data_IF_173161117272
#
_entry.id   IF_173161117272
#
_cell.length_a   1.000
_cell.length_b   1.000
_cell.length_c   1.000
_cell.angle_alpha   90.00
_cell.angle_beta   90.00
_cell.angle_gamma   90.00
#
_symmetry.space_group_name_H-M   'P 1'
#
loop_
_entity.id
_entity.type
_entity.pdbx_description
1 polymer ?
#
# COMPACT_ATOMS: atom_id res chain seq x y z
N UNK A 1 -60.86 -22.72 -37.29
CA UNK A 1 -60.44 -21.39 -36.91
C UNK A 1 -59.38 -22.00 -35.48
N UNK A 2 -58.32 -22.35 -35.77
CA UNK A 2 -57.12 -22.62 -34.54
C UNK A 2 -56.34 -20.92 -34.66
N UNK A 3 -56.44 -20.47 -33.02
CA UNK A 3 -55.97 -19.64 -32.95
C UNK A 3 -53.95 -19.91 -32.47
N UNK A 4 -53.21 -19.45 -33.01
CA UNK A 4 -52.14 -19.61 -32.58
C UNK A 4 -51.53 -18.74 -31.96
N UNK A 5 -51.48 -18.84 -30.71
CA UNK A 5 -50.90 -17.69 -29.81
C UNK A 5 -49.33 -17.78 -30.29
N UNK A 6 -48.59 -17.00 -30.35
CA UNK A 6 -47.33 -16.88 -30.35
C UNK A 6 -46.62 -16.55 -28.73
N UNK A 7 -46.17 -17.23 -28.01
CA UNK A 7 -45.48 -16.35 -27.04
C UNK A 7 -43.87 -15.81 -27.54
N UNK A 8 -43.71 -14.96 -27.08
CA UNK A 8 -42.30 -13.97 -27.31
C UNK A 8 -41.95 -14.33 -26.24
N UNK A 9 -40.85 -15.30 -25.92
CA UNK A 9 -40.10 -15.40 -24.96
C UNK A 9 -38.59 -14.27 -25.11
N UNK A 10 -38.50 -13.12 -24.62
CA UNK A 10 -37.67 -12.37 -24.66
C UNK A 10 -36.33 -12.91 -23.13
N UNK A 11 -35.77 -13.21 -23.61
CA UNK A 11 -34.90 -13.80 -22.69
C UNK A 11 -33.84 -12.12 -22.66
N UNK A 12 -34.03 -11.53 -21.13
CA UNK A 12 -33.02 -10.36 -20.91
C UNK A 12 -31.69 -11.18 -20.81
N UNK A 13 -30.35 -11.35 -21.05
CA UNK A 13 -29.24 -11.17 -20.91
C UNK A 13 -28.97 -10.58 -20.07
N UNK A 14 -29.19 -10.37 -18.86
CA UNK A 14 -28.65 -9.76 -17.69
C UNK A 14 -26.80 -9.60 -17.78
N UNK A 15 -26.00 -8.68 -18.85
CA UNK A 15 -24.59 -8.24 -18.39
C UNK A 15 -23.96 -8.12 -16.66
N UNK A 16 -23.41 -9.33 -16.20
CA UNK A 16 -23.02 -9.38 -15.37
C UNK A 16 -21.65 -9.11 -15.40
N UNK A 17 -21.39 -7.54 -14.99
CA UNK A 17 -19.74 -6.87 -15.20
C UNK A 17 -19.17 -7.23 -13.97
N UNK A 18 -18.57 -8.49 -14.37
CA UNK A 18 -17.59 -9.07 -13.21
C UNK A 18 -16.38 -8.02 -12.92
N UNK A 19 -16.54 -7.52 -11.95
CA UNK A 19 -15.28 -6.44 -11.79
C UNK A 19 -14.00 -7.39 -11.18
N UNK A 20 -13.14 -7.76 -11.59
CA UNK A 20 -11.74 -7.60 -11.20
C UNK A 20 -11.10 -7.30 -11.03
N UNK A 21 -11.26 -7.51 -9.86
CA UNK A 21 -10.54 -6.35 -8.53
C UNK A 21 -8.54 -7.68 -8.53
N UNK A 22 -7.72 -6.78 -9.12
CA UNK A 22 -6.59 -7.30 -8.95
C UNK A 22 -6.21 -7.55 -7.94
N UNK A 23 -5.93 -8.67 -7.60
CA UNK A 23 -5.25 -9.66 -6.69
C UNK A 23 -3.78 -8.56 -6.04
N UNK A 24 -3.42 -8.48 -4.70
CA UNK A 24 -2.12 -7.73 -4.39
C UNK A 24 -1.15 -9.33 -4.73
N UNK A 25 -0.21 -8.90 -5.07
CA UNK A 25 0.58 -10.25 -5.32
C UNK A 25 2.15 -10.27 -4.14
N UNK A 26 2.29 -11.06 -3.26
CA UNK A 26 3.17 -11.05 -2.25
C UNK A 26 4.41 -11.19 -2.83
N UNK A 27 4.85 -12.07 -3.56
CA UNK A 27 6.04 -12.03 -4.62
C UNK A 27 6.57 -11.03 -5.08
N UNK A 28 5.57 -10.44 -5.85
CA UNK A 28 6.13 -9.17 -6.25
C UNK A 28 6.34 -7.87 -5.30
N UNK A 29 5.62 -8.07 -4.38
CA UNK A 29 5.84 -6.81 -3.14
C UNK A 29 7.31 -7.44 -2.50
N UNK A 30 8.01 -8.31 -2.86
CA UNK A 30 8.97 -8.96 -1.99
C UNK A 30 10.24 -8.29 -2.91
N UNK A 31 10.15 -8.59 -4.16
CA UNK A 31 10.92 -7.74 -5.60
C UNK A 31 10.89 -6.22 -5.41
N UNK A 32 9.53 -5.90 -4.85
CA UNK A 32 9.85 -4.40 -4.74
C UNK A 32 10.60 -3.72 -3.51
N UNK A 33 10.02 -4.51 -2.70
CA UNK A 33 10.94 -3.84 -1.24
C UNK A 33 12.79 -3.91 -1.14
N UNK A 34 13.22 -4.67 -2.29
CA UNK A 34 14.80 -4.65 -2.35
C UNK A 34 15.04 -3.47 -2.39
N UNK A 35 14.26 -2.23 -3.08
CA UNK A 35 14.17 -0.44 -2.91
C UNK A 35 14.61 0.06 -1.42
N UNK A 36 13.63 -0.48 -0.85
CA UNK A 36 13.43 -0.16 0.56
C UNK A 36 14.62 -0.69 1.71
N UNK A 37 14.80 -2.14 1.58
CA UNK A 37 16.09 -2.74 2.02
C UNK A 37 17.39 -1.88 2.40
N UNK A 38 17.68 -1.15 1.11
CA UNK A 38 18.78 -0.53 1.29
C UNK A 38 19.04 0.65 2.46
N UNK A 39 18.05 0.53 3.61
CA UNK A 39 17.70 1.90 3.98
C UNK A 39 16.77 1.67 5.13
N UNK A 40 16.19 0.11 5.19
CA UNK A 40 15.24 -0.23 6.15
C UNK A 40 15.05 -1.32 6.19
N UNK A 41 15.20 -1.71 7.86
CA UNK A 41 15.20 -3.61 7.86
C UNK A 41 13.55 -4.00 8.90
N UNK A 42 13.29 -4.93 9.32
CA UNK A 42 11.84 -5.18 10.02
C UNK A 42 12.79 -5.42 11.31
N UNK A 43 13.87 -4.58 11.97
CA UNK A 43 14.55 -5.15 13.02
C UNK A 43 14.60 -3.23 13.47
N UNK A 44 13.93 -3.21 14.43
CA UNK A 44 13.96 -1.79 15.62
C UNK A 44 15.16 -1.51 16.29
N UNK A 45 15.87 -2.34 16.20
CA UNK A 45 16.91 -2.27 17.23
C UNK A 45 17.94 -1.64 16.44
N UNK A 46 18.38 -1.98 15.20
CA UNK A 46 18.95 -1.63 14.12
C UNK A 46 19.38 -0.14 13.96
N UNK A 47 20.39 0.93 13.89
CA UNK A 47 20.33 1.40 13.62
C UNK A 47 20.96 1.83 11.38
N UNK A 48 20.02 2.29 11.24
CA UNK A 48 20.19 1.89 9.52
C UNK A 48 19.72 3.56 8.99
N UNK A 49 19.64 3.79 7.98
CA UNK A 49 19.90 5.03 7.50
C UNK A 49 18.03 5.28 7.52
N UNK A 50 17.27 4.51 7.15
CA UNK A 50 16.15 4.29 7.45
C UNK A 50 15.32 4.04 9.13
N UNK A 51 14.44 4.56 9.48
CA UNK A 51 13.75 3.23 10.68
C UNK A 51 13.39 1.75 10.59
N UNK A 52 13.49 0.89 11.45
CA UNK A 52 12.84 -0.13 11.40
C UNK A 52 11.70 -0.20 11.15
N UNK A 53 11.00 -1.07 10.34
CA UNK A 53 9.56 -1.25 9.44
C UNK A 53 8.50 -2.37 11.06
N UNK A 54 9.43 -3.35 11.76
CA UNK A 54 8.50 -3.84 12.41
C UNK A 54 7.70 -3.32 13.29
N UNK A 55 6.20 -3.60 13.03
CA UNK A 55 4.99 -3.33 13.67
C UNK A 55 5.16 -1.84 12.58
N UNK A 56 5.04 -1.71 12.00
CA UNK A 56 4.83 -0.42 11.29
C UNK A 56 3.55 -0.27 10.96
N UNK A 57 2.70 -0.93 10.72
CA UNK A 57 1.34 -1.00 10.62
C UNK A 57 0.54 -0.81 12.15
N UNK A 58 0.08 0.87 11.91
CA UNK A 58 -0.70 0.83 13.52
C UNK A 58 0.27 1.87 14.29
N UNK A 59 1.53 2.21 14.03
CA UNK A 59 2.49 2.39 14.08
C UNK A 59 2.32 4.26 13.84
N UNK A 60 2.39 5.00 14.77
CA UNK A 60 2.74 6.59 14.63
C UNK A 60 3.70 7.07 13.63
N UNK A 61 3.57 8.02 12.76
CA UNK A 61 4.57 8.09 11.92
C UNK A 61 5.44 9.29 12.84
N UNK A 62 6.86 8.70 13.13
CA UNK A 62 7.78 9.46 13.64
C UNK A 62 7.79 8.99 14.85
N UNK A 63 7.28 7.57 15.17
CA UNK A 63 6.87 7.33 16.99
C UNK A 63 8.17 6.10 17.27
N UNK A 64 9.42 5.80 16.82
CA UNK A 64 9.71 5.21 17.13
C UNK A 64 11.54 6.19 17.71
N UNK A 65 11.53 5.24 19.28
CA UNK A 65 12.21 5.86 20.12
C UNK A 65 14.06 6.50 19.77
N UNK A 66 14.18 5.33 19.40
CA UNK A 66 15.26 4.98 18.36
C UNK A 66 15.88 5.29 17.58
N UNK A 67 14.72 6.20 16.72
CA UNK A 67 14.97 6.82 15.45
C UNK A 67 15.18 8.24 15.11
N UNK A 68 15.96 9.23 14.60
CA UNK A 68 16.16 10.26 14.50
C UNK A 68 15.31 11.42 13.23
N UNK A 69 13.98 11.49 13.41
CA UNK A 69 12.93 11.94 12.70
C UNK A 69 13.30 13.30 12.01
N UNK A 70 13.06 13.48 10.67
CA UNK A 70 12.71 14.95 10.47
C UNK A 70 11.59 15.44 11.22
N UNK A 71 11.47 16.87 11.62
CA UNK A 71 10.65 17.85 12.36
C UNK A 71 9.28 17.19 12.21
N UNK A 72 8.76 17.29 10.68
CA UNK A 72 7.94 16.98 9.82
C UNK A 72 7.04 15.31 10.83
N UNK A 73 8.08 14.62 10.57
CA UNK A 73 7.41 13.42 10.73
C UNK A 73 7.74 13.17 12.57
N UNK A 74 8.54 14.21 13.01
CA UNK A 74 8.55 14.06 14.93
C UNK A 74 6.80 14.61 15.47
N UNK A 75 6.82 15.39 14.67
CA UNK A 75 5.75 16.09 14.97
C UNK A 75 3.74 15.36 14.46
N UNK A 76 4.22 14.11 13.99
CA UNK A 76 3.15 13.94 13.01
C UNK A 76 2.12 13.02 13.96
N UNK A 77 0.97 13.05 13.26
CA UNK A 77 -0.33 12.59 14.04
C UNK A 77 -1.02 11.19 12.81
N UNK A 78 0.18 11.14 11.90
CA UNK A 78 -0.50 10.42 10.66
C UNK A 78 -0.20 8.61 11.47
N UNK A 79 -1.10 7.90 11.45
CA UNK A 79 -1.13 6.25 11.79
C UNK A 79 -0.91 5.54 10.71
N UNK A 80 0.56 4.74 10.36
CA UNK A 80 0.19 4.06 9.35
C UNK A 80 -0.64 3.08 9.05
N UNK A 81 -1.18 2.94 8.21
CA UNK A 81 -2.10 1.81 7.70
C UNK A 81 -2.05 1.74 6.21
N UNK A 82 -2.56 0.75 5.72
CA UNK A 82 -2.99 0.36 3.78
C UNK A 82 -2.46 1.87 2.91
N UNK A 83 -3.71 3.03 3.59
CA UNK A 83 -3.86 4.57 2.64
C UNK A 83 -2.71 5.17 3.16
N UNK A 84 -2.54 5.17 4.11
CA UNK A 84 -1.61 6.18 4.48
C UNK A 84 -0.19 5.78 3.93
N UNK A 85 0.39 4.75 3.90
CA UNK A 85 1.60 4.14 3.10
C UNK A 85 1.05 4.16 1.87
N UNK A 86 0.06 4.08 1.13
CA UNK A 86 -0.15 3.82 -0.54
C UNK A 86 0.12 5.76 -0.87
N UNK A 87 -0.11 6.62 -0.17
CA UNK A 87 0.03 7.91 -0.30
C UNK A 87 1.69 8.34 -0.23
N UNK A 88 2.10 7.68 1.15
CA UNK A 88 3.63 8.44 1.43
C UNK A 88 4.47 7.43 0.42
N UNK A 89 4.12 6.33 -0.10
CA UNK A 89 4.79 5.43 -1.04
C UNK A 89 4.73 5.73 -2.22
N UNK A 90 3.56 6.35 -2.94
CA UNK A 90 3.71 7.04 -4.07
C UNK A 90 4.58 8.41 -4.23
N UNK A 91 4.52 9.15 -3.36
CA UNK A 91 5.10 10.14 -3.33
C UNK A 91 5.16 10.90 -2.00
N UNK A 92 6.46 10.75 -1.39
CA UNK A 92 6.70 11.10 0.04
C UNK A 92 6.96 12.35 0.32
N UNK A 93 7.48 12.98 -0.95
CA UNK A 93 7.41 14.06 -0.35
C UNK A 93 6.43 15.30 -0.95
N UNK A 94 5.25 14.87 -1.88
CA UNK A 94 3.95 15.26 -1.59
C UNK A 94 2.87 14.89 -0.51
N UNK A 95 3.27 13.40 -0.25
CA UNK A 95 2.06 13.21 1.30
C UNK A 95 2.79 14.08 2.53
N UNK A 96 4.25 14.35 2.71
CA UNK A 96 4.85 14.76 3.77
C UNK A 96 5.83 15.58 3.33
N UNK A 97 5.67 17.03 3.56
CA UNK A 97 6.70 17.58 2.61
C UNK A 97 7.89 18.32 3.73
N UNK A 98 8.99 18.04 3.35
CA UNK A 98 10.15 18.02 4.25
C UNK A 98 10.55 17.15 4.98
N UNK A 99 9.77 15.71 4.73
CA UNK A 99 10.25 14.45 5.29
C UNK A 99 11.72 14.65 4.77
N UNK A 100 12.73 13.59 5.61
CA UNK A 100 13.93 13.35 4.84
C UNK A 100 14.53 11.93 4.07
N UNK A 101 13.34 11.11 3.64
CA UNK A 101 13.57 10.08 3.28
C UNK A 101 13.69 10.34 1.58
N UNK A 102 14.55 9.85 0.83
CA UNK A 102 15.55 10.51 -0.52
C UNK A 102 14.63 9.36 -1.27
N UNK A 103 13.47 9.38 -1.46
CA UNK A 103 12.94 8.38 -1.77
C UNK A 103 11.90 9.18 -2.78
N UNK A 104 11.88 8.50 -4.46
CA UNK A 104 11.27 9.35 -5.44
C UNK A 104 9.96 8.90 -5.26
N UNK A 105 9.25 7.66 -4.86
CA UNK A 105 8.00 7.60 -5.03
C UNK A 105 7.92 5.91 -5.92
N UNK A 106 6.71 5.64 -5.81
CA UNK A 106 6.30 4.35 -6.67
C UNK A 106 4.85 4.55 -7.39
N UNK A 107 5.17 4.59 -8.76
CA UNK A 107 4.14 5.57 -9.26
C UNK A 107 3.18 4.75 -9.65
N UNK A 108 2.97 3.40 -9.82
CA UNK A 108 2.47 2.11 -10.17
C UNK A 108 1.17 1.71 -9.20
N UNK A 109 0.50 2.19 -9.29
CA UNK A 109 -1.16 1.38 -7.89
C UNK A 109 -0.60 0.09 -7.36
N UNK A 110 -0.69 -0.67 -8.78
CA UNK A 110 -0.75 -2.28 -8.55
C UNK A 110 1.01 -2.83 -7.84
N UNK A 111 1.98 -1.81 -7.99
CA UNK A 111 3.34 -2.44 -7.13
C UNK A 111 3.01 -1.81 -5.60
N UNK A 112 2.22 -0.69 -5.41
CA UNK A 112 2.00 0.26 -4.13
C UNK A 112 1.23 -1.05 -3.62
N UNK A 113 0.58 -1.54 -3.94
CA UNK A 113 -0.79 -2.44 -3.60
C UNK A 113 0.41 -3.93 -3.00
N UNK A 114 1.08 -4.31 -3.79
CA UNK A 114 1.52 -5.76 -4.05
C UNK A 114 2.71 -5.44 -2.77
N UNK A 115 3.80 -3.76 -2.59
CA UNK A 115 4.29 -3.71 -1.74
C UNK A 115 3.78 -3.43 -0.09
N UNK A 116 2.87 -3.06 -0.13
CA UNK A 116 2.05 -2.77 1.11
C UNK A 116 1.58 -4.13 1.73
N UNK A 117 1.28 -5.21 0.70
CA UNK A 117 0.55 -6.17 1.45
C UNK A 117 1.60 -7.45 1.71
N UNK A 118 2.90 -7.28 0.78
CA UNK A 118 4.25 -7.53 1.72
C UNK A 118 4.61 -7.03 3.01
N UNK A 119 4.50 -5.69 3.26
CA UNK A 119 5.05 -5.01 4.25
C UNK A 119 4.22 -5.39 6.18
N UNK A 120 3.23 -5.47 5.18
CA UNK A 120 1.94 -5.84 6.24
C UNK A 120 2.42 -7.13 6.93
N UNK A 121 2.24 -8.26 6.22
CA UNK A 121 3.13 -9.59 6.54
C UNK A 121 4.34 -9.57 7.03
N UNK A 122 5.22 -9.59 6.19
CA UNK A 122 7.01 -8.84 7.24
C UNK A 122 7.39 -8.24 8.25
N UNK A 123 6.09 -7.19 8.50
CA UNK A 123 6.35 -6.49 9.37
C UNK A 123 5.50 -6.60 11.06
N UNK A 124 5.20 -7.90 10.67
CA UNK A 124 4.18 -8.54 12.28
C UNK A 124 5.34 -8.97 13.34
#
# INVERSE_FOLDING_TARGET
MQNTILVLCSALLGLVSLSVHAQSDFSRGEELYIECAACHTFDNSDEELGPGLQGVFGRQAGGLDNYYYSPVLSNSRIIWNADTLNAFIADPQTAIPNNRMPYSGLPEAQDRADLIEYLKSASE
#
